data_IF_433129613749
#
_entry.id   IF_433129613749
#
_cell.length_a   1.000
_cell.length_b   1.000
_cell.length_c   1.000
_cell.angle_alpha   90.00
_cell.angle_beta   90.00
_cell.angle_gamma   90.00
#
_symmetry.space_group_name_H-M   'P 1'
#
loop_
_entity.id
_entity.type
_entity.pdbx_description
1 polymer ?
#
# COMPACT_ATOMS: atom_id res chain seq x y z
N UNK A 1 46.70 -24.37 32.86
CA UNK A 1 46.29 -24.24 31.23
C UNK A 1 44.63 -24.59 30.97
N UNK A 2 44.30 -23.20 31.46
CA UNK A 2 43.03 -22.78 31.61
C UNK A 2 42.18 -22.68 29.79
N UNK A 3 41.64 -23.95 29.23
CA UNK A 3 41.03 -23.87 27.95
C UNK A 3 40.03 -22.85 27.79
N UNK A 4 40.35 -21.47 27.20
CA UNK A 4 39.91 -20.31 26.76
C UNK A 4 38.02 -20.81 26.09
N UNK A 5 37.11 -21.13 26.90
CA UNK A 5 36.22 -21.20 25.93
C UNK A 5 35.89 -20.20 24.43
N UNK A 6 35.35 -20.51 23.80
CA UNK A 6 35.53 -19.69 22.34
C UNK A 6 33.85 -18.64 22.48
N UNK A 7 34.20 -17.69 23.34
CA UNK A 7 32.69 -16.66 23.36
C UNK A 7 31.87 -16.82 21.93
N UNK A 8 30.93 -17.68 21.60
CA UNK A 8 30.08 -16.90 20.08
C UNK A 8 29.35 -15.90 20.45
N UNK A 9 29.22 -14.69 20.82
CA UNK A 9 28.59 -13.84 20.47
C UNK A 9 28.51 -13.26 18.98
N UNK A 10 28.04 -14.14 17.83
CA UNK A 10 26.94 -14.03 17.08
C UNK A 10 25.83 -13.24 17.10
N UNK A 11 25.83 -11.91 17.70
CA UNK A 11 24.51 -11.55 17.84
C UNK A 11 24.07 -12.20 16.34
N UNK A 12 23.12 -12.91 15.55
CA UNK A 12 22.34 -12.64 14.65
C UNK A 12 21.48 -11.74 14.37
N UNK A 13 21.44 -10.79 14.08
CA UNK A 13 20.86 -9.69 13.17
C UNK A 13 19.63 -10.58 12.27
N UNK A 14 18.60 -11.03 13.30
CA UNK A 14 17.16 -10.96 12.83
C UNK A 14 16.72 -9.87 12.29
N UNK A 15 16.37 -10.15 10.92
CA UNK A 15 15.53 -8.49 10.57
C UNK A 15 14.61 -8.42 11.35
N UNK A 16 14.62 -7.35 12.33
CA UNK A 16 13.85 -7.28 13.56
C UNK A 16 12.64 -6.13 12.70
N UNK A 17 11.44 -6.38 13.67
CA UNK A 17 10.49 -5.80 14.14
C UNK A 17 10.50 -4.29 14.15
N UNK A 18 11.71 -3.77 13.93
CA UNK A 18 11.76 -2.30 13.48
C UNK A 18 11.77 -1.79 12.23
N UNK A 19 11.92 -2.59 10.94
CA UNK A 19 11.37 -2.46 10.27
C UNK A 19 9.96 -2.25 9.91
N UNK A 20 9.20 -2.71 10.05
CA UNK A 20 7.47 -3.09 9.83
C UNK A 20 7.11 -1.73 10.81
N UNK A 21 7.80 -1.26 11.99
CA UNK A 21 7.24 -0.54 12.74
C UNK A 21 7.94 1.24 12.05
N UNK A 22 8.99 1.27 11.66
CA UNK A 22 9.19 2.48 10.72
C UNK A 22 8.14 2.40 9.17
N UNK A 23 7.71 1.45 8.95
CA UNK A 23 7.04 1.34 7.30
C UNK A 23 5.92 1.90 8.09
N UNK A 24 5.36 1.48 9.59
CA UNK A 24 3.85 1.96 9.86
C UNK A 24 4.03 3.31 10.44
N UNK A 25 5.32 3.83 11.06
CA UNK A 25 5.21 5.21 10.98
C UNK A 25 5.14 5.87 10.05
N UNK A 26 5.67 5.76 8.54
CA UNK A 26 5.34 6.05 7.49
C UNK A 26 4.26 6.31 7.21
N UNK A 27 3.29 4.94 7.04
CA UNK A 27 1.98 4.90 7.10
C UNK A 27 0.93 5.72 8.10
N UNK A 28 1.44 6.08 8.90
CA UNK A 28 0.24 6.58 9.77
C UNK A 28 1.00 8.26 9.80
N UNK A 29 2.09 8.66 9.24
CA UNK A 29 2.05 9.86 8.71
C UNK A 29 1.74 10.87 7.45
N UNK A 30 1.42 9.65 6.49
CA UNK A 30 0.39 9.55 5.08
C UNK A 30 -0.62 9.95 5.74
N UNK A 31 -1.57 9.37 7.00
CA UNK A 31 -2.45 9.75 7.29
C UNK A 31 -3.10 10.57 8.00
N UNK A 32 -2.04 11.39 8.24
CA UNK A 32 -2.39 12.62 9.44
C UNK A 32 -2.31 13.32 8.13
N UNK A 33 -1.55 13.53 7.47
CA UNK A 33 -1.49 14.17 6.18
C UNK A 33 -2.92 14.48 5.42
N UNK A 34 -3.25 12.80 5.21
CA UNK A 34 -4.88 13.22 4.23
C UNK A 34 -5.80 13.64 5.15
N UNK A 35 -5.38 13.35 6.40
CA UNK A 35 -6.75 14.03 7.32
C UNK A 35 -6.48 15.57 7.11
N UNK A 36 -5.38 15.83 7.35
CA UNK A 36 -5.07 17.53 7.33
C UNK A 36 -5.24 17.94 6.20
N UNK A 37 -5.24 17.73 4.82
CA UNK A 37 -5.51 17.87 3.53
C UNK A 37 -6.61 18.33 3.25
N UNK A 38 -7.43 17.14 3.75
CA UNK A 38 -9.17 17.19 3.63
C UNK A 38 -9.63 18.50 4.76
N UNK A 39 -9.29 19.03 5.45
CA UNK A 39 -9.73 20.27 6.44
C UNK A 39 -9.08 21.36 5.57
N UNK A 40 -8.42 21.33 4.52
CA UNK A 40 -7.90 22.83 4.30
C UNK A 40 -8.81 23.36 2.81
N UNK A 41 -9.50 24.20 3.00
CA UNK A 41 -10.48 24.64 1.92
C UNK A 41 -9.73 25.33 0.88
N UNK A 42 -8.86 25.79 0.82
CA UNK A 42 -7.91 26.17 -0.40
C UNK A 42 -7.61 24.62 -1.12
N UNK A 43 -7.49 23.75 -1.22
CA UNK A 43 -7.14 22.73 -1.51
C UNK A 43 -8.32 21.74 -2.06
N UNK A 44 -9.56 22.50 -2.26
CA UNK A 44 -10.86 21.81 -2.51
C UNK A 44 -10.84 21.34 -4.10
N UNK A 45 -10.53 22.46 -5.20
CA UNK A 45 -10.70 22.02 -6.14
C UNK A 45 -9.66 20.84 -6.60
N UNK A 46 -8.36 20.49 -5.67
CA UNK A 46 -7.22 19.04 -6.22
C UNK A 46 -7.58 18.35 -5.03
N UNK A 47 -8.45 18.46 -4.54
CA UNK A 47 -8.69 16.97 -3.21
C UNK A 47 -8.76 16.07 -3.29
N UNK A 48 -9.65 15.95 -4.54
CA UNK A 48 -10.01 14.54 -5.08
C UNK A 48 -8.93 13.84 -5.56
N UNK A 49 -8.13 14.22 -6.75
CA UNK A 49 -7.07 13.87 -7.38
C UNK A 49 -6.15 13.42 -6.42
N UNK A 50 -5.58 14.39 -5.36
CA UNK A 50 -4.73 13.94 -4.21
C UNK A 50 -5.27 12.92 -3.50
N UNK A 51 -6.35 12.89 -2.89
CA UNK A 51 -6.83 12.06 -2.06
C UNK A 51 -6.82 10.48 -3.00
N UNK A 52 -6.35 10.51 -4.21
CA UNK A 52 -7.22 9.12 -5.10
C UNK A 52 -5.68 8.99 -5.11
N UNK A 53 -4.24 9.49 -5.10
CA UNK A 53 -3.09 9.37 -5.19
C UNK A 53 -2.35 9.00 -3.79
N UNK A 54 -2.61 9.63 -2.80
CA UNK A 54 -2.12 9.21 -1.42
C UNK A 54 -2.77 7.94 -1.11
N UNK A 55 -4.10 7.72 -1.25
CA UNK A 55 -4.61 6.33 -0.75
C UNK A 55 -4.13 5.20 -1.70
N UNK A 56 -3.68 5.51 -3.24
CA UNK A 56 -3.01 4.27 -3.72
C UNK A 56 -1.35 4.11 -2.93
N UNK A 57 -1.07 5.38 -3.11
CA UNK A 57 0.17 5.16 -2.47
C UNK A 57 0.06 4.16 -1.18
N UNK A 58 -0.82 4.64 0.01
CA UNK A 58 -0.93 3.68 1.16
C UNK A 58 -1.14 2.15 0.83
N UNK A 59 -1.84 1.64 -0.22
CA UNK A 59 -2.13 0.40 -0.65
C UNK A 59 -1.19 -0.05 -1.63
N UNK A 60 -0.62 0.43 -2.24
CA UNK A 60 0.31 -0.08 -2.39
C UNK A 60 1.62 -0.28 -0.92
N UNK A 61 1.99 0.53 -0.03
CA UNK A 61 2.77 0.64 0.99
C UNK A 61 2.93 -0.57 1.84
N UNK A 62 1.15 -0.87 1.55
CA UNK A 62 0.83 -2.16 2.67
C UNK A 62 0.84 -3.33 1.86
N UNK A 63 0.39 -3.64 0.32
CA UNK A 63 0.17 -4.40 -0.23
C UNK A 63 2.25 -4.78 -0.57
N UNK A 64 2.88 -4.33 -0.94
CA UNK A 64 4.34 -4.27 -0.65
C UNK A 64 5.07 -4.93 0.26
N UNK A 65 4.92 -3.99 1.23
CA UNK A 65 5.71 -4.69 2.63
C UNK A 65 4.64 -5.35 3.68
N UNK A 66 3.28 -5.51 4.20
CA UNK A 66 2.36 -6.09 4.72
C UNK A 66 2.28 -7.10 4.25
N UNK A 67 2.15 -7.11 3.08
CA UNK A 67 1.14 -8.61 2.25
C UNK A 67 2.48 -9.29 2.15
N UNK A 68 3.54 -9.09 2.57
CA UNK A 68 5.06 -9.52 1.75
C UNK A 68 5.22 -9.27 0.48
N UNK A 69 4.49 -8.77 -0.41
CA UNK A 69 4.92 -9.25 -2.08
C UNK A 69 6.32 -8.82 -2.36
N UNK A 70 6.96 -7.56 -1.57
CA UNK A 70 8.46 -7.49 -1.74
C UNK A 70 9.48 -8.50 -1.69
N UNK A 71 8.53 -8.88 -0.30
CA UNK A 71 9.90 -10.11 0.20
C UNK A 71 9.80 -11.71 -0.21
N UNK A 72 8.71 -11.65 -1.30
CA UNK A 72 8.14 -13.60 -1.22
C UNK A 72 8.58 -12.93 -2.69
N UNK A 73 8.01 -14.01 -3.91
CA UNK A 73 8.27 -15.06 -5.04
C UNK A 73 7.14 -13.92 -6.05
N UNK A 74 8.26 -13.37 -7.16
CA UNK A 74 7.24 -12.56 -8.25
C UNK A 74 6.20 -12.91 -8.66
N UNK A 75 5.74 -14.62 -8.72
CA UNK A 75 4.54 -14.96 -8.93
C UNK A 75 3.00 -14.20 -7.56
N UNK A 76 3.24 -13.82 -6.72
CA UNK A 76 2.58 -13.62 -5.80
C UNK A 76 2.40 -12.23 -6.01
N UNK A 77 3.10 -11.32 -6.76
CA UNK A 77 2.72 -9.85 -7.18
C UNK A 77 2.34 -9.92 -8.51
N UNK A 78 2.47 -11.21 -9.58
CA UNK A 78 2.13 -10.93 -10.42
C UNK A 78 0.72 -11.37 -10.25
N UNK A 79 0.24 -12.37 -9.34
CA UNK A 79 -1.22 -12.76 -9.18
C UNK A 79 -2.24 -11.97 -8.66
N UNK A 80 -1.62 -11.36 -7.76
CA UNK A 80 -2.16 -10.13 -7.56
C UNK A 80 -2.67 -8.46 -8.22
N UNK A 81 -1.25 -8.27 -9.22
CA UNK A 81 -1.47 -7.43 -9.72
C UNK A 81 -2.51 -7.72 -10.96
N UNK A 82 -2.55 -8.72 -11.50
CA UNK A 82 -3.91 -9.97 -12.73
C UNK A 82 -5.02 -9.09 -11.51
N UNK A 83 -5.37 -9.65 -10.57
CA UNK A 83 -6.71 -9.77 -9.83
C UNK A 83 -7.20 -8.13 -9.95
N UNK A 84 -6.14 -7.32 -9.15
CA UNK A 84 -6.00 -5.63 -9.26
C UNK A 84 -6.62 -5.19 -10.77
N UNK A 85 -6.09 -6.09 -11.43
CA UNK A 85 -6.42 -4.95 -12.91
C UNK A 85 -7.39 -5.48 -13.37
N UNK A 86 -8.05 -7.05 -13.10
CA UNK A 86 -9.48 -7.26 -13.60
C UNK A 86 -10.56 -6.73 -12.70
N UNK A 87 -10.05 -6.72 -11.71
CA UNK A 87 -11.03 -6.09 -10.42
C UNK A 87 -11.45 -4.40 -10.88
N UNK A 88 -10.21 -3.76 -10.74
CA UNK A 88 -10.66 -2.42 -12.19
C UNK A 88 -10.86 -2.35 -13.12
N UNK A 89 -10.96 -3.19 -14.40
CA UNK A 89 -11.70 -3.31 -15.65
C UNK A 89 -13.23 -3.52 -15.71
N UNK A 90 -13.45 -4.77 -14.25
CA UNK A 90 -15.14 -4.73 -13.79
C UNK A 90 -15.70 -3.51 -13.42
N UNK A 91 -14.91 -3.09 -12.54
CA UNK A 91 -15.91 -1.71 -11.56
C UNK A 91 -15.81 -0.59 -12.86
N UNK A 92 -14.77 -0.48 -13.88
CA UNK A 92 -14.97 0.33 -15.01
C UNK A 92 -15.91 0.10 -15.83
N UNK A 93 -15.71 -0.95 -16.40
CA UNK A 93 -16.96 -1.64 -17.04
C UNK A 93 -18.60 -1.78 -17.04
N UNK A 94 -18.47 -1.87 -15.47
CA UNK A 94 -19.72 -1.80 -14.98
C UNK A 94 -20.45 -0.32 -15.04
N UNK A 95 -19.62 0.95 -14.62
CA UNK A 95 -19.57 1.93 -14.58
C UNK A 95 -19.93 2.72 -16.53
N UNK A 96 -19.50 2.01 -17.33
CA UNK A 96 -19.74 1.97 -18.56
C UNK A 96 -20.98 1.76 -19.14
N UNK A 97 -21.15 0.47 -18.63
CA UNK A 97 -22.53 -0.33 -18.96
C UNK A 97 -23.91 0.57 -18.31
N UNK A 98 -24.17 0.86 -17.11
CA UNK A 98 -24.92 1.33 -16.64
C UNK A 98 -25.45 2.44 -17.04
N UNK A 99 -24.21 3.52 -17.46
CA UNK A 99 -24.20 4.78 -18.08
C UNK A 99 -24.79 4.97 -19.38
N UNK A 100 -24.12 3.79 -20.22
CA UNK A 100 -24.83 3.26 -21.46
C UNK A 100 -26.25 2.90 -21.52
N UNK A 101 -26.32 2.00 -20.10
CA UNK A 101 -27.89 1.77 -19.94
C UNK A 101 -28.73 2.49 -20.07
N UNK A 102 -28.79 3.63 -18.75
CA UNK A 102 -29.10 4.66 -18.81
C UNK A 102 -29.21 5.94 -19.53
N UNK A 103 -28.55 6.44 -20.65
CA UNK A 103 -28.92 6.95 -21.61
C UNK A 103 -29.72 6.86 -22.81
N UNK A 104 -30.21 6.27 -23.19
CA UNK A 104 -31.02 5.72 -24.37
C UNK A 104 -32.34 5.44 -23.49
N UNK A 105 -32.44 5.58 -22.24
CA UNK A 105 -34.04 5.98 -21.69
C UNK A 105 -34.77 7.10 -20.90
N UNK A 106 -33.54 8.13 -21.19
CA UNK A 106 -33.75 9.68 -20.94
C UNK A 106 -34.01 10.30 -21.55
#
# INVERSE_FOLDING_TARGET
MSAQAPTHTNEHSHPGPNEYIKIAAVLGAITVVEVAIYYIPALRPVIMPLLIVLSATKFAMVAGFYMHLKFDHRIFTSMFVVGLVAAAFMIVAFIVLFHFLRAPLA
#
